data_IF_622178799335
#
_entry.id   IF_622178799335
#
_cell.length_a   1.000
_cell.length_b   1.000
_cell.length_c   1.000
_cell.angle_alpha   90.00
_cell.angle_beta   90.00
_cell.angle_gamma   90.00
#
_symmetry.space_group_name_H-M   'P 1'
#
loop_
_entity.id
_entity.type
_entity.pdbx_description
1 polymer ?
#
# COMPACT_ATOMS: atom_id res chain seq x y z
N UNK A 1 -44.21 11.68 41.44
CA UNK A 1 -43.34 11.12 40.58
C UNK A 1 -42.35 10.41 40.04
N UNK A 2 -42.04 9.68 41.33
CA UNK A 2 -41.50 8.52 41.71
C UNK A 2 -42.24 6.98 40.69
N UNK A 3 -43.74 7.14 40.85
CA UNK A 3 -44.28 5.97 40.33
C UNK A 3 -43.91 5.45 38.70
N UNK A 4 -43.49 6.66 37.95
CA UNK A 4 -43.25 5.94 36.37
C UNK A 4 -42.09 5.35 36.52
N UNK A 5 -41.04 5.76 36.71
CA UNK A 5 -39.29 4.54 36.64
C UNK A 5 -39.68 3.78 36.92
N UNK A 6 -40.74 2.91 37.94
CA UNK A 6 -40.65 1.78 38.19
C UNK A 6 -41.33 0.65 37.01
N UNK A 7 -42.28 1.13 36.93
CA UNK A 7 -43.00 1.16 35.71
C UNK A 7 -42.67 0.64 33.97
N UNK A 8 -41.40 1.71 34.33
CA UNK A 8 -41.03 1.58 33.02
C UNK A 8 -39.44 0.47 33.28
N UNK A 9 -39.20 0.22 34.32
CA UNK A 9 -38.81 -0.76 34.84
C UNK A 9 -39.04 -2.40 34.87
N UNK A 10 -40.55 -2.56 34.68
CA UNK A 10 -40.90 -3.23 34.43
C UNK A 10 -41.48 -3.35 33.31
N UNK A 11 -40.53 -2.64 32.09
CA UNK A 11 -40.64 -3.50 31.01
C UNK A 11 -40.39 -4.54 30.84
N UNK A 12 -41.40 -5.50 29.95
CA UNK A 12 -41.44 -6.77 29.61
C UNK A 12 -39.85 -7.21 29.71
N UNK A 13 -39.67 -8.14 30.51
CA UNK A 13 -37.93 -8.91 30.98
C UNK A 13 -37.75 -9.25 29.04
N UNK A 14 -38.79 -9.63 28.59
CA UNK A 14 -38.12 -9.77 26.89
C UNK A 14 -37.51 -8.14 26.19
N UNK A 15 -37.62 -7.34 26.29
CA UNK A 15 -37.38 -6.07 25.50
C UNK A 15 -35.97 -6.01 26.37
N UNK A 16 -35.90 -6.29 27.33
CA UNK A 16 -34.37 -6.00 28.05
C UNK A 16 -33.52 -6.86 27.12
N UNK A 17 -34.15 -8.17 27.58
CA UNK A 17 -33.31 -9.19 27.08
C UNK A 17 -32.61 -8.81 25.38
N UNK A 18 -33.58 -8.31 24.39
CA UNK A 18 -33.50 -7.89 22.96
C UNK A 18 -32.58 -6.90 22.84
N UNK A 19 -32.68 -5.99 23.82
CA UNK A 19 -32.13 -4.51 23.54
C UNK A 19 -30.52 -5.57 24.07
N UNK A 20 -30.10 -5.61 25.08
CA UNK A 20 -28.91 -6.70 24.91
C UNK A 20 -28.37 -7.30 24.19
N UNK A 21 -29.15 -8.19 23.54
CA UNK A 21 -29.00 -9.49 22.45
C UNK A 21 -28.69 -8.44 21.54
N UNK A 22 -29.07 -7.16 20.84
CA UNK A 22 -28.78 -6.38 19.61
C UNK A 22 -26.89 -5.77 20.16
N UNK A 23 -27.34 -5.32 21.29
CA UNK A 23 -25.77 -4.77 21.69
C UNK A 23 -24.24 -5.66 21.74
N UNK A 24 -25.29 -6.98 22.24
CA UNK A 24 -24.15 -7.61 21.79
C UNK A 24 -23.89 -8.31 19.93
N UNK A 25 -24.40 -8.51 19.85
CA UNK A 25 -24.82 -8.42 17.99
C UNK A 25 -23.79 -7.47 17.52
N UNK A 26 -24.17 -6.29 17.51
CA UNK A 26 -23.80 -5.28 17.35
C UNK A 26 -22.00 -4.86 17.46
N UNK A 27 -21.65 -5.14 19.13
CA UNK A 27 -20.67 -4.79 19.34
C UNK A 27 -19.77 -5.90 18.52
N UNK A 28 -19.86 -7.26 18.10
CA UNK A 28 -19.55 -8.85 17.76
C UNK A 28 -19.28 -8.24 16.02
N UNK A 29 -20.28 -7.72 15.28
CA UNK A 29 -20.46 -7.14 14.15
C UNK A 29 -19.00 -5.94 14.40
N UNK A 30 -19.30 -4.97 14.74
CA UNK A 30 -18.18 -4.04 14.67
C UNK A 30 -16.78 -4.38 15.48
N UNK A 31 -16.70 -5.60 16.11
CA UNK A 31 -15.00 -6.11 16.11
C UNK A 31 -14.77 -7.09 14.86
N UNK A 32 -15.74 -7.45 14.41
CA UNK A 32 -15.19 -8.22 13.08
C UNK A 32 -14.83 -7.45 11.80
N UNK A 33 -15.42 -5.92 11.80
CA UNK A 33 -15.34 -5.02 10.78
C UNK A 33 -14.13 -4.24 10.98
N UNK A 34 -13.47 -3.63 12.35
CA UNK A 34 -12.27 -2.69 12.30
C UNK A 34 -11.45 -3.92 12.90
N UNK A 35 -11.29 -4.85 13.12
CA UNK A 35 -9.63 -5.88 12.71
C UNK A 35 -9.04 -5.74 11.88
N UNK A 36 -7.86 -5.45 12.02
CA UNK A 36 -7.04 -5.50 10.54
C UNK A 36 -6.91 -6.50 9.84
N UNK A 37 -6.68 -6.89 8.73
CA UNK A 37 -6.45 -8.03 8.13
C UNK A 37 -4.58 -7.76 8.38
N UNK A 38 -3.96 -9.26 8.67
CA UNK A 38 -2.34 -9.18 8.58
C UNK A 38 -1.99 -10.28 8.25
N UNK A 39 -1.21 -10.32 7.37
CA UNK A 39 -0.22 -11.21 6.44
C UNK A 39 0.80 -10.81 6.11
N UNK A 40 1.73 -12.07 6.68
CA UNK A 40 3.08 -12.92 5.94
C UNK A 40 3.04 -12.77 4.78
N UNK A 41 3.79 -11.75 4.12
CA UNK A 41 4.68 -12.01 2.67
C UNK A 41 6.07 -12.28 2.73
N UNK A 42 6.33 -13.04 1.66
CA UNK A 42 7.27 -13.66 0.89
C UNK A 42 7.82 -14.04 -0.58
N UNK A 43 7.71 -12.59 -1.05
CA UNK A 43 7.89 -12.84 -2.38
C UNK A 43 9.04 -12.40 -2.99
N UNK A 44 9.22 -12.98 -4.47
CA UNK A 44 10.72 -13.09 -5.26
C UNK A 44 10.33 -13.10 -6.59
N UNK A 45 10.37 -11.79 -7.15
CA UNK A 45 9.88 -11.37 -8.47
C UNK A 45 11.02 -11.42 -9.21
N UNK A 46 10.91 -11.55 -10.60
CA UNK A 46 11.64 -10.53 -11.54
C UNK A 46 11.13 -9.49 -12.24
N UNK A 47 11.61 -8.31 -12.38
CA UNK A 47 11.57 -6.99 -12.77
C UNK A 47 11.82 -6.31 -14.11
N UNK A 48 11.45 -5.18 -14.34
CA UNK A 48 12.13 -4.52 -15.27
C UNK A 48 12.45 -3.51 -15.06
N UNK A 49 13.58 -2.82 -14.81
CA UNK A 49 13.77 -1.78 -14.97
C UNK A 49 13.77 -0.73 -16.68
N UNK A 50 13.28 0.35 -16.62
CA UNK A 50 12.96 1.04 -18.17
C UNK A 50 13.08 2.37 -17.76
N UNK A 51 13.66 2.80 -18.80
CA UNK A 51 13.32 4.70 -18.78
C UNK A 51 12.15 5.38 -19.84
N UNK A 52 11.45 5.72 -19.11
CA UNK A 52 9.95 6.75 -19.71
C UNK A 52 10.48 6.89 -21.17
N UNK A 53 9.83 6.97 -22.07
CA UNK A 53 10.44 7.75 -23.69
C UNK A 53 11.55 7.69 -24.29
N UNK A 54 11.91 6.39 -23.59
CA UNK A 54 13.04 5.56 -24.22
C UNK A 54 12.90 3.96 -24.55
N UNK A 55 12.71 3.64 -25.51
CA UNK A 55 12.30 2.17 -25.78
C UNK A 55 13.36 1.02 -25.41
N UNK A 56 14.49 1.91 -25.59
CA UNK A 56 15.60 1.24 -26.19
C UNK A 56 16.75 0.28 -24.95
N UNK A 57 16.22 0.83 -23.64
CA UNK A 57 16.32 0.76 -22.79
C UNK A 57 15.89 -0.16 -21.58
N UNK A 58 16.00 -1.47 -21.05
CA UNK A 58 15.37 -1.68 -20.19
C UNK A 58 16.60 -3.03 -19.74
N UNK A 59 16.29 -2.99 -18.23
CA UNK A 59 16.96 -4.15 -17.25
C UNK A 59 16.92 -4.77 -16.33
N UNK A 60 16.59 -6.17 -16.70
CA UNK A 60 16.40 -6.94 -15.56
C UNK A 60 16.52 -6.47 -13.92
N UNK A 61 15.89 -6.48 -13.08
CA UNK A 61 15.92 -6.43 -11.76
C UNK A 61 15.56 -7.51 -11.21
N UNK A 62 15.73 -8.10 -10.03
CA UNK A 62 15.18 -9.25 -8.94
C UNK A 62 14.63 -8.06 -7.41
N UNK A 63 13.93 -8.65 -7.28
CA UNK A 63 13.25 -7.90 -6.15
C UNK A 63 12.55 -9.29 -4.95
N UNK A 64 13.29 -9.22 -3.83
CA UNK A 64 12.70 -9.64 -2.86
C UNK A 64 11.66 -8.81 -1.76
N UNK A 65 11.04 -9.45 -1.57
CA UNK A 65 9.58 -8.45 -0.27
C UNK A 65 9.36 -9.81 0.64
N UNK A 66 9.96 -9.09 1.97
CA UNK A 66 10.28 -10.23 2.89
C UNK A 66 9.50 -8.84 3.93
N UNK A 67 8.06 -9.53 4.86
CA UNK A 67 7.60 -8.49 6.09
C UNK A 67 6.31 -8.93 6.49
N UNK A 68 5.13 -7.97 6.84
CA UNK A 68 4.34 -8.47 7.50
C UNK A 68 3.05 -7.05 6.93
N UNK A 69 2.28 -7.43 6.22
CA UNK A 69 1.34 -6.47 5.54
C UNK A 69 -0.08 -6.35 6.65
N UNK A 70 0.21 -5.24 7.18
CA UNK A 70 -1.35 -4.95 7.73
C UNK A 70 -2.36 -3.96 6.79
N UNK A 71 -3.56 -4.53 6.83
CA UNK A 71 -4.51 -3.72 6.01
C UNK A 71 -5.83 -2.97 7.38
N UNK A 72 -5.78 -2.04 7.45
CA UNK A 72 -7.23 -1.30 7.88
C UNK A 72 -8.55 -1.82 7.19
N UNK A 73 -9.33 -2.60 7.60
CA UNK A 73 -10.66 -2.69 7.08
C UNK A 73 -11.15 -1.54 7.05
N UNK A 74 -11.33 -0.99 7.80
CA UNK A 74 -12.44 0.26 8.02
C UNK A 74 -11.63 1.71 6.77
N UNK A 75 -10.84 1.58 7.25
CA UNK A 75 -10.01 3.12 6.29
C UNK A 75 -9.23 2.51 5.27
N UNK A 76 -9.05 1.08 4.88
CA UNK A 76 -8.57 0.92 3.56
C UNK A 76 -6.72 1.22 3.42
N UNK A 77 -6.58 1.87 4.67
CA UNK A 77 -4.76 1.91 4.66
C UNK A 77 -4.10 0.61 5.33
N UNK A 78 -2.85 0.76 4.52
CA UNK A 78 -1.89 -0.38 4.74
C UNK A 78 -0.81 0.16 5.01
N UNK A 79 -0.43 -0.75 6.15
CA UNK A 79 1.33 -0.80 6.74
C UNK A 79 1.64 -1.58 6.17
N UNK A 80 2.75 -1.97 5.62
CA UNK A 80 3.88 -3.09 5.47
C UNK A 80 5.14 -2.90 6.33
N UNK A 81 5.54 -3.76 7.53
CA UNK A 81 6.58 -3.49 8.48
C UNK A 81 7.74 -5.03 7.08
N UNK A 82 8.85 -4.42 7.22
CA UNK A 82 9.91 -5.31 6.23
C UNK A 82 10.91 -4.92 5.46
N UNK A 83 11.16 -5.98 4.60
CA UNK A 83 12.25 -5.62 3.69
C UNK A 83 12.12 -5.49 2.49
N UNK A 84 12.02 -4.44 2.10
CA UNK A 84 12.24 -4.67 0.18
C UNK A 84 13.52 -4.44 -0.03
N UNK A 85 14.23 -5.62 -0.89
CA UNK A 85 15.63 -5.96 -1.87
C UNK A 85 15.76 -6.08 -3.09
N UNK A 86 16.48 -5.03 -3.53
CA UNK A 86 16.67 -4.61 -5.22
C UNK A 86 17.88 -5.00 -5.56
N UNK A 87 17.96 -5.86 -6.50
CA UNK A 87 19.10 -6.41 -6.54
C UNK A 87 20.08 -7.01 -5.56
N UNK A 88 19.57 -7.47 -4.64
CA UNK A 88 20.49 -7.64 -3.51
C UNK A 88 20.87 -6.64 -2.13
N UNK A 89 20.57 -5.38 -2.54
CA UNK A 89 20.12 -4.48 -2.16
C UNK A 89 19.24 -3.71 -1.20
N UNK A 90 19.40 -3.75 0.29
CA UNK A 90 17.80 -3.53 1.17
C UNK A 90 17.78 -2.14 1.28
N UNK A 91 16.27 -1.88 0.38
CA UNK A 91 16.05 -0.27 0.46
C UNK A 91 15.31 -0.10 1.69
N UNK A 92 15.22 1.42 2.24
CA UNK A 92 14.98 2.29 3.35
C UNK A 92 13.78 2.99 3.07
N UNK A 93 12.74 2.40 3.96
CA UNK A 93 11.38 2.84 3.79
C UNK A 93 11.76 4.28 5.02
N UNK A 94 10.52 4.27 6.22
CA UNK A 94 10.94 5.13 6.90
C UNK A 94 10.54 4.57 8.83
N UNK A 95 10.27 4.95 9.36
CA UNK A 95 10.82 4.74 11.15
C UNK A 95 11.42 4.50 11.72
N UNK A 96 12.48 4.25 12.69
CA UNK A 96 13.34 4.10 13.43
C UNK A 96 13.93 3.66 13.10
N UNK A 97 13.57 1.63 12.19
CA UNK A 97 14.66 1.13 11.60
C UNK A 97 15.02 0.98 10.23
N UNK A 98 14.09 1.93 9.74
CA UNK A 98 14.06 2.14 7.95
C UNK A 98 13.74 1.07 7.40
N UNK A 99 12.29 0.17 7.89
CA UNK A 99 11.68 -0.79 7.04
C UNK A 99 9.77 -0.34 7.19
N UNK A 100 9.62 0.63 7.45
CA UNK A 100 8.46 0.74 7.38
C UNK A 100 7.86 1.64 6.53
N UNK A 101 6.91 1.27 5.45
CA UNK A 101 5.96 1.61 4.53
C UNK A 101 4.67 2.02 4.39
N UNK A 102 3.92 2.63 5.07
CA UNK A 102 2.40 2.68 4.91
C UNK A 102 1.51 3.73 3.26
N UNK A 103 0.80 2.76 3.03
CA UNK A 103 0.23 3.41 1.81
C UNK A 103 -1.30 3.78 2.57
N UNK A 104 -1.53 4.96 1.73
CA UNK A 104 -3.36 5.61 2.55
C UNK A 104 -3.62 5.35 1.40
N UNK A 105 -4.88 5.71 0.97
CA UNK A 105 -5.89 5.46 -0.15
C UNK A 105 -6.09 6.50 -0.97
N UNK A 106 -5.13 7.31 -0.81
CA UNK A 106 -5.89 8.64 -1.69
C UNK A 106 -4.35 8.64 -2.32
N UNK A 107 -3.37 8.59 -1.91
CA UNK A 107 -2.08 8.26 -2.80
C UNK A 107 -1.40 7.00 -2.65
N UNK A 108 -1.96 5.80 -2.12
CA UNK A 108 -1.46 4.64 -2.44
C UNK A 108 0.24 4.42 -2.63
N UNK A 109 1.24 5.17 -2.09
CA UNK A 109 2.79 5.20 -2.83
C UNK A 109 3.63 5.25 -1.35
N UNK A 110 4.28 5.32 -1.03
CA UNK A 110 5.36 5.86 -0.18
C UNK A 110 7.08 6.18 -1.03
N UNK A 111 6.97 6.81 -0.11
CA UNK A 111 8.76 6.90 -0.32
C UNK A 111 9.85 6.06 -0.11
N UNK A 112 10.59 5.44 -0.96
CA UNK A 112 11.90 4.49 -1.00
C UNK A 112 13.00 4.88 -1.35
N UNK A 113 14.15 4.56 -0.35
CA UNK A 113 15.41 4.64 -0.59
C UNK A 113 16.56 3.62 -0.99
N UNK A 114 16.52 3.58 -2.27
CA UNK A 114 17.64 2.25 -2.55
C UNK A 114 19.04 2.50 -2.97
N UNK A 115 19.94 2.04 -2.58
CA UNK A 115 21.26 3.09 -3.02
C UNK A 115 21.47 4.12 -3.18
N UNK A 116 22.14 5.07 -4.02
CA UNK A 116 22.23 6.77 -4.24
C UNK A 116 20.87 7.08 -4.40
N UNK A 117 20.03 6.50 -4.51
CA UNK A 117 18.55 7.08 -5.38
C UNK A 117 17.46 6.93 -4.10
N UNK A 118 16.56 7.49 -4.40
CA UNK A 118 15.18 8.23 -3.42
C UNK A 118 14.23 8.16 -4.84
N UNK A 119 13.00 7.37 -4.74
CA UNK A 119 11.79 7.24 -5.34
C UNK A 119 10.26 7.25 -4.40
N UNK A 120 9.40 7.21 -5.51
CA UNK A 120 7.83 6.53 -4.63
C UNK A 120 7.44 4.88 -5.32
N UNK A 121 7.61 3.90 -4.17
CA UNK A 121 6.78 2.48 -4.68
C UNK A 121 5.31 2.64 -4.26
N UNK A 122 4.55 2.12 -5.72
CA UNK A 122 3.29 2.02 -6.23
C UNK A 122 3.10 0.81 -5.93
N UNK A 123 2.33 0.15 -4.67
CA UNK A 123 1.50 -1.28 -4.59
C UNK A 123 0.51 -1.42 -4.94
N UNK A 124 0.13 -2.33 -5.70
CA UNK A 124 -1.31 -3.55 -5.36
C UNK A 124 -1.66 -3.90 -4.26
N UNK A 125 -2.67 -4.85 -3.84
CA UNK A 125 -2.95 -5.53 -2.81
C UNK A 125 -2.12 -6.54 -2.40
N UNK A 126 -1.43 -6.55 -1.40
CA UNK A 126 -0.54 -7.51 -0.69
C UNK A 126 1.19 -7.74 -1.42
N UNK A 127 1.42 -6.65 -2.28
CA UNK A 127 2.33 -6.55 -3.27
C UNK A 127 2.64 -7.28 -4.62
N UNK A 128 1.17 -8.30 -4.64
CA UNK A 128 0.87 -8.68 -6.03
C UNK A 128 1.96 -8.25 -7.31
N UNK A 129 1.76 -7.06 -7.42
CA UNK A 129 2.64 -6.13 -8.67
C UNK A 129 2.72 -4.74 -7.52
N UNK A 130 4.06 -4.44 -7.77
CA UNK A 130 4.67 -2.86 -7.29
C UNK A 130 5.02 -2.27 -8.74
N UNK A 131 5.51 -0.75 -8.55
CA UNK A 131 6.23 -0.07 -9.42
C UNK A 131 7.10 1.07 -8.56
N UNK A 132 8.01 1.47 -8.71
CA UNK A 132 8.94 2.00 -8.25
C UNK A 132 9.16 3.12 -9.33
N UNK A 133 8.66 4.25 -8.87
CA UNK A 133 9.30 5.71 -9.88
C UNK A 133 10.73 6.08 -8.88
N UNK A 134 11.60 6.91 -9.62
CA UNK A 134 13.29 6.51 -9.41
C UNK A 134 13.20 8.10 -9.78
N UNK A 135 13.21 9.04 -8.29
CA UNK A 135 13.26 10.59 -8.67
C UNK A 135 14.95 10.85 -8.13
N UNK A 136 15.17 11.49 -9.13
CA UNK A 136 16.89 11.91 -9.64
C UNK A 136 16.81 13.49 -9.15
N UNK A 137 18.01 13.73 -8.62
CA UNK A 137 18.33 15.27 -8.20
C UNK A 137 18.54 15.93 -9.53
N UNK A 138 17.91 16.81 -9.95
CA UNK A 138 17.94 18.10 -11.08
C UNK A 138 18.82 19.26 -10.35
N UNK A 139 19.97 19.13 -9.87
CA UNK A 139 21.19 19.84 -9.92
C UNK A 139 20.57 20.78 -8.85
N UNK A 140 20.15 22.22 -8.70
CA UNK A 140 20.00 22.94 -7.47
C UNK A 140 18.41 22.64 -6.96
N UNK A 141 17.85 21.86 -7.79
CA UNK A 141 16.35 22.30 -7.17
C UNK A 141 15.70 20.75 -6.70
N UNK A 142 16.11 19.93 -5.78
CA UNK A 142 15.75 18.71 -5.16
C UNK A 142 15.33 17.52 -5.85
N UNK A 143 14.71 16.95 -5.60
CA UNK A 143 14.44 15.42 -6.32
C UNK A 143 13.37 15.49 -7.33
N UNK A 144 12.97 15.56 -8.17
CA UNK A 144 11.83 15.27 -9.22
C UNK A 144 11.85 13.89 -10.12
N UNK A 145 10.73 13.08 -10.44
CA UNK A 145 10.44 12.21 -11.45
C UNK A 145 9.59 13.49 -12.93
N UNK A 146 9.90 12.53 -13.50
CA UNK A 146 9.63 13.10 -15.16
C UNK A 146 8.81 12.29 -15.67
N UNK A 147 7.57 12.19 -16.53
CA UNK A 147 6.80 11.19 -17.22
C UNK A 147 7.18 11.23 -18.58
N UNK A 148 8.51 11.84 -18.93
CA UNK A 148 9.13 11.61 -20.03
C UNK A 148 10.06 10.93 -20.15
N UNK A 149 11.33 11.23 -19.31
CA UNK A 149 12.43 9.91 -19.28
C UNK A 149 12.82 10.01 -17.98
N UNK A 150 11.96 9.92 -16.97
CA UNK A 150 12.19 9.35 -15.75
C UNK A 150 12.43 7.64 -15.77
N UNK A 151 13.13 7.51 -14.57
CA UNK A 151 13.59 5.87 -14.28
C UNK A 151 12.22 5.10 -13.67
N UNK A 152 12.29 3.81 -14.64
CA UNK A 152 10.64 3.29 -13.37
C UNK A 152 11.68 1.89 -13.65
N UNK A 153 10.89 1.81 -12.03
CA UNK A 153 10.96 -0.28 -12.02
C UNK A 153 9.54 -0.90 -11.48
N UNK A 154 9.31 -1.74 -12.46
CA UNK A 154 8.15 -2.49 -12.07
C UNK A 154 7.90 -4.36 -12.29
N UNK A 155 7.39 -5.14 -11.35
CA UNK A 155 7.58 -6.03 -11.00
C UNK A 155 5.80 -6.73 -10.38
N UNK A 156 5.77 -8.24 -10.93
CA UNK A 156 6.42 -9.21 -11.62
C UNK A 156 5.75 -8.90 -12.91
N UNK A 157 7.65 -9.16 -13.45
CA UNK A 157 7.24 -8.85 -15.18
C UNK A 157 8.69 -9.96 -15.94
N UNK A 158 8.33 -9.49 -16.91
CA UNK A 158 9.68 -10.24 -17.46
C UNK A 158 10.01 -10.09 -19.31
N UNK A 159 9.19 -8.62 -19.11
CA UNK A 159 9.36 -7.41 -20.57
C UNK A 159 8.80 -6.50 -20.30
N UNK A 160 9.50 -5.04 -21.06
CA UNK A 160 9.04 -3.85 -20.86
C UNK A 160 7.75 -3.53 -20.80
N UNK A 161 6.87 -4.57 -21.22
CA UNK A 161 5.65 -3.76 -22.29
C UNK A 161 4.90 -4.53 -21.00
N UNK A 162 5.30 -5.45 -20.02
CA UNK A 162 4.58 -5.78 -18.67
C UNK A 162 4.55 -5.23 -17.71
N UNK A 163 6.17 -4.44 -17.89
CA UNK A 163 6.42 -3.19 -16.97
C UNK A 163 5.50 -2.26 -16.71
N UNK A 164 5.65 -1.42 -18.00
CA UNK A 164 4.94 -0.33 -18.52
C UNK A 164 3.35 -0.47 -18.36
N UNK A 165 2.26 -1.90 -18.52
CA UNK A 165 0.80 -2.17 -17.92
C UNK A 165 1.13 -1.93 -16.55
N UNK A 166 2.09 -2.45 -15.62
CA UNK A 166 1.97 -2.94 -14.36
C UNK A 166 2.36 -1.46 -13.90
N UNK A 167 3.35 -0.46 -14.09
CA UNK A 167 3.44 1.13 -13.80
C UNK A 167 2.11 1.81 -14.43
N UNK A 168 1.37 1.91 -15.59
CA UNK A 168 0.22 2.49 -15.63
C UNK A 168 -1.08 2.15 -14.86
N UNK A 169 -1.09 1.00 -14.26
CA UNK A 169 -1.50 0.36 -13.74
C UNK A 169 -2.10 0.92 -12.31
N UNK A 170 -0.95 1.52 -11.51
CA UNK A 170 -0.46 1.56 -9.89
C UNK A 170 -0.43 2.72 -10.46
N UNK A 171 0.43 3.72 -10.86
CA UNK A 171 0.54 4.96 -11.29
C UNK A 171 -0.71 5.90 -11.47
N UNK A 172 -1.48 5.47 -12.96
CA UNK A 172 -2.88 6.25 -12.82
C UNK A 172 -4.02 6.58 -11.65
N UNK A 173 -4.31 5.43 -11.44
CA UNK A 173 -4.90 5.52 -9.96
C UNK A 173 -4.70 6.70 -9.34
N UNK A 174 -3.32 7.30 -9.43
CA UNK A 174 -2.81 8.99 -8.59
C UNK A 174 -2.93 9.79 -9.93
N UNK A 175 -2.53 9.81 -10.81
CA UNK A 175 -2.19 10.22 -12.25
C UNK A 175 -3.18 10.00 -13.23
N UNK A 176 -4.07 10.10 -13.45
CA UNK A 176 -5.19 9.80 -14.33
C UNK A 176 -4.95 10.29 -15.26
N UNK A 177 -4.33 11.48 -15.36
CA UNK A 177 -3.64 12.21 -16.65
C UNK A 177 -2.51 11.22 -17.71
N UNK A 178 -1.92 10.70 -16.85
CA UNK A 178 -0.34 10.21 -17.14
C UNK A 178 -0.51 9.36 -17.67
N UNK A 179 -0.47 8.99 -19.18
CA UNK A 179 -0.27 7.74 -20.01
C UNK A 179 1.24 7.34 -20.00
N UNK A 180 2.23 6.33 -19.30
CA UNK A 180 3.62 5.70 -19.42
C UNK A 180 3.62 5.48 -21.10
N UNK A 181 4.71 5.94 -21.63
CA UNK A 181 4.84 4.95 -22.84
C UNK A 181 6.04 4.23 -23.19
#
# INVERSE_FOLDING_TARGET
MKKNITNFIQTDKGIIFLIIAIIFISAGVYSVYTKPIVTDIEYSYNGIKYQVGNLDYEEPINLEINGVYTKVRSSGEVLFKGDIIINGVKSIGYGNDGNEYAFNNESNHNVIKWDDFTGDVFISDKFKELSIDILRANGKEGYSFSYNDGWIISAPCNSRDEAVEISNKLIQKLHKDVLIK
#
